data_IF_742725255192
#
_entry.id   IF_742725255192
#
_cell.length_a   1.000
_cell.length_b   1.000
_cell.length_c   1.000
_cell.angle_alpha   90.00
_cell.angle_beta   90.00
_cell.angle_gamma   90.00
#
_symmetry.space_group_name_H-M   'P 1'
#
loop_
_entity.id
_entity.type
_entity.pdbx_description
1 polymer ?
#
# COMPACT_ATOMS: atom_id res chain seq x y z
N UNK A 1 6.24 -8.71 7.51
CA UNK A 1 6.24 -7.67 5.61
C UNK A 1 5.59 -8.15 5.04
N UNK A 2 4.19 -8.06 4.51
CA UNK A 2 3.58 -8.80 3.40
C UNK A 2 3.79 -7.56 1.85
N UNK A 3 4.59 -7.86 1.33
CA UNK A 3 4.61 -6.51 0.15
C UNK A 3 3.50 -7.21 -1.23
N UNK A 4 2.32 -6.06 -1.86
CA UNK A 4 1.74 -6.78 -3.02
C UNK A 4 1.71 -5.30 -3.63
N UNK A 5 1.73 -5.52 -5.01
CA UNK A 5 1.24 -4.48 -5.69
C UNK A 5 -0.22 -4.77 -6.19
N UNK A 6 -0.66 -3.67 -6.75
CA UNK A 6 -2.33 -2.63 -6.64
C UNK A 6 -2.24 -2.18 -7.90
N UNK A 7 -3.30 -2.41 -8.86
CA UNK A 7 -4.15 -1.49 -10.07
C UNK A 7 -4.80 -1.49 -10.29
N UNK A 8 -5.13 -0.36 -10.46
CA UNK A 8 -6.91 0.12 -10.73
C UNK A 8 -6.99 1.39 -11.75
N UNK A 9 -8.03 1.61 -12.59
CA UNK A 9 -8.25 2.66 -13.24
C UNK A 9 -8.23 3.64 -12.69
N UNK A 10 -8.37 4.25 -11.15
CA UNK A 10 -8.29 5.41 -10.72
C UNK A 10 -7.72 5.28 -9.10
N UNK A 11 -7.15 6.57 -8.33
CA UNK A 11 -6.12 6.68 -7.17
C UNK A 11 -7.34 5.19 -5.86
N UNK A 12 -8.36 6.58 -6.28
CA UNK A 12 -9.23 6.12 -5.15
C UNK A 12 -10.19 4.46 -5.15
N UNK A 13 -9.77 3.53 -6.13
CA UNK A 13 -9.74 2.40 -6.52
C UNK A 13 -8.87 1.48 -6.02
N UNK A 14 -7.65 2.19 -6.58
CA UNK A 14 -6.17 1.33 -6.46
C UNK A 14 -6.44 1.02 -4.51
N UNK A 15 -6.55 2.51 -3.52
CA UNK A 15 -6.31 2.82 -2.42
C UNK A 15 -7.44 2.04 -1.50
N UNK A 16 -8.88 1.41 -2.41
CA UNK A 16 -9.56 0.58 -1.87
C UNK A 16 -9.21 -0.43 -1.82
N UNK A 17 -8.19 -0.95 -2.69
CA UNK A 17 -7.83 -2.50 -3.10
C UNK A 17 -6.89 -2.52 -1.69
N UNK A 18 -5.79 -1.64 -2.08
CA UNK A 18 -4.71 -1.57 -0.79
C UNK A 18 -5.66 -1.65 0.62
N UNK A 19 -6.40 -1.41 1.22
CA UNK A 19 -7.14 -1.29 2.67
C UNK A 19 -8.19 -2.80 2.71
N UNK A 20 -8.49 -3.28 1.81
CA UNK A 20 -9.05 -4.18 1.72
C UNK A 20 -8.47 -5.35 2.16
N UNK A 21 -6.96 -5.16 1.39
CA UNK A 21 -5.82 -6.88 1.26
C UNK A 21 -5.03 -6.64 2.40
N UNK A 22 -4.79 -5.31 2.60
CA UNK A 22 -3.72 -5.05 3.98
C UNK A 22 -4.26 -3.93 5.20
N UNK A 23 -5.36 -3.72 5.42
CA UNK A 23 -5.95 -2.98 6.16
C UNK A 23 -5.64 -1.08 5.96
N UNK A 24 -5.77 -0.59 6.99
CA UNK A 24 -6.17 0.62 7.25
C UNK A 24 -4.58 1.23 7.64
N UNK A 25 -3.23 0.24 8.49
CA UNK A 25 -2.33 0.56 8.53
C UNK A 25 -1.12 0.13 7.47
N UNK A 26 -1.18 0.62 6.04
CA UNK A 26 -0.34 -0.16 5.16
C UNK A 26 0.33 0.75 4.93
N UNK A 27 1.35 0.77 4.62
CA UNK A 27 2.49 1.65 4.22
C UNK A 27 2.30 1.24 2.89
N UNK A 28 2.30 2.83 1.83
CA UNK A 28 2.41 2.77 0.32
C UNK A 28 4.30 3.20 0.12
N UNK A 29 4.69 2.20 -0.50
CA UNK A 29 6.36 2.06 -0.90
C UNK A 29 6.56 2.78 -2.25
N UNK A 30 5.37 2.43 -3.32
CA UNK A 30 5.33 3.70 -4.19
C UNK A 30 3.96 3.02 -4.88
N UNK A 31 3.80 4.66 -5.74
CA UNK A 31 2.78 4.94 -6.31
C UNK A 31 2.99 5.25 -7.70
N UNK A 32 2.80 4.96 -8.99
CA UNK A 32 2.71 5.50 -10.14
C UNK A 32 1.49 5.81 -11.10
N UNK A 33 1.52 6.46 -11.99
CA UNK A 33 0.81 6.15 -13.47
C UNK A 33 1.48 5.40 -14.24
N UNK A 34 0.43 4.21 -14.92
CA UNK A 34 0.82 3.21 -15.77
C UNK A 34 -0.33 3.64 -17.27
N UNK A 35 -0.18 3.31 -18.41
CA UNK A 35 -1.14 2.90 -19.17
C UNK A 35 -2.53 2.59 -18.62
N UNK A 36 -2.66 1.26 -18.19
CA UNK A 36 -4.06 0.66 -17.62
C UNK A 36 -4.07 1.25 -15.82
N UNK A 37 -3.81 2.33 -15.72
CA UNK A 37 -3.78 3.42 -14.68
C UNK A 37 -3.07 3.85 -13.65
N UNK A 38 -3.58 3.25 -12.30
CA UNK A 38 -2.58 3.70 -10.94
C UNK A 38 -2.43 2.49 -10.32
N UNK A 39 -0.74 2.23 -10.00
CA UNK A 39 -0.54 1.23 -9.80
C UNK A 39 0.31 1.91 -8.40
N UNK A 40 0.04 0.74 -7.44
CA UNK A 40 0.49 1.26 -6.13
C UNK A 40 1.12 -0.32 -5.26
N UNK A 41 2.38 0.08 -5.09
CA UNK A 41 3.20 -1.45 -4.35
C UNK A 41 2.93 -0.69 -2.74
N UNK A 42 2.23 -1.69 -1.83
CA UNK A 42 2.26 -0.98 -0.47
C UNK A 42 2.45 -2.32 0.25
N UNK A 43 2.53 -2.49 1.50
CA UNK A 43 3.36 -3.14 2.37
C UNK A 43 2.70 -3.26 3.67
N UNK A 44 1.70 -5.18 4.16
CA UNK A 44 1.38 -5.24 5.50
C UNK A 44 2.11 -5.00 6.66
N UNK A 45 2.13 -4.81 7.97
CA UNK A 45 2.69 -5.20 8.96
C UNK A 45 4.06 -4.09 8.69
N UNK A 46 4.23 -3.08 8.67
CA UNK A 46 4.98 -1.92 9.17
C UNK A 46 4.49 -1.80 10.57
N UNK A 47 5.42 -2.74 11.36
CA UNK A 47 5.51 -2.48 12.86
C UNK A 47 5.65 -1.39 13.27
N UNK A 48 4.52 -0.27 13.35
CA UNK A 48 4.93 0.72 14.62
C UNK A 48 5.47 0.55 15.81
N UNK A 49 5.54 -0.65 16.18
CA UNK A 49 5.72 -1.08 17.30
C UNK A 49 7.74 -1.47 17.05
N UNK A 50 8.12 -2.06 15.56
CA UNK A 50 9.62 -1.70 16.10
C UNK A 50 10.01 -0.38 15.32
N UNK A 51 9.31 0.53 15.11
CA UNK A 51 9.89 1.87 15.19
C UNK A 51 9.81 2.50 16.70
N UNK A 52 8.68 2.43 17.20
CA UNK A 52 8.90 2.94 18.69
C UNK A 52 10.19 2.59 19.69
N UNK A 53 10.23 1.18 19.63
CA UNK A 53 12.25 0.55 19.90
C UNK A 53 13.46 1.61 19.78
N UNK A 54 13.16 1.60 18.56
CA UNK A 54 14.61 2.31 18.37
C UNK A 54 14.50 3.50 18.26
N UNK A 55 14.19 4.89 19.14
CA UNK A 55 13.32 5.58 19.74
C UNK A 55 14.31 5.52 20.88
#
# INVERSE_FOLDING_TARGET
MKIKRFVASDMRSAMNLVRKEHGPDAVILSNRRIAEGVEIVAAANYDESAVQRAL
#
